data_IF_518674144850
#
_entry.id   IF_518674144850
#
_cell.length_a   1.000
_cell.length_b   1.000
_cell.length_c   1.000
_cell.angle_alpha   90.00
_cell.angle_beta   90.00
_cell.angle_gamma   90.00
#
_symmetry.space_group_name_H-M   'P 1'
#
loop_
_entity.id
_entity.type
_entity.pdbx_description
1 polymer ?
#
# COMPACT_ATOMS: atom_id res chain seq x y z
N UNK A 1 -5.90 14.81 6.82
CA UNK A 1 -5.66 14.74 7.99
C UNK A 1 -7.09 14.29 8.71
N UNK A 2 -8.14 14.20 8.70
CA UNK A 2 -9.32 13.54 9.40
C UNK A 2 -9.13 12.08 9.26
N UNK A 3 -8.56 11.52 7.74
CA UNK A 3 -7.92 10.11 7.66
C UNK A 3 -7.00 9.48 8.44
N UNK A 4 -6.05 10.23 8.39
CA UNK A 4 -4.84 9.63 9.53
C UNK A 4 -5.52 9.62 10.78
N UNK A 5 -6.04 11.12 11.67
CA UNK A 5 -6.83 10.90 12.81
C UNK A 5 -7.36 9.84 12.82
N UNK A 6 -8.62 9.49 12.39
CA UNK A 6 -9.06 7.86 12.34
C UNK A 6 -8.36 6.79 11.98
N UNK A 7 -7.47 7.00 11.62
CA UNK A 7 -6.79 5.72 11.65
C UNK A 7 -5.65 5.68 12.75
N UNK A 8 -5.15 6.54 13.55
CA UNK A 8 -4.44 7.14 14.54
C UNK A 8 -5.25 6.15 15.70
N UNK A 9 -6.74 6.83 15.95
CA UNK A 9 -7.45 6.12 16.85
C UNK A 9 -8.08 4.65 16.84
N UNK A 10 -7.87 4.38 15.44
CA UNK A 10 -8.61 3.02 15.49
C UNK A 10 -7.64 1.93 15.56
N UNK A 11 -6.39 1.86 15.47
CA UNK A 11 -5.52 0.78 15.72
C UNK A 11 -5.38 0.08 17.40
N UNK A 12 -5.39 1.17 18.24
CA UNK A 12 -5.29 1.42 19.87
C UNK A 12 -6.54 0.85 20.26
N UNK A 13 -7.69 1.79 19.97
CA UNK A 13 -8.98 1.13 19.54
C UNK A 13 -9.30 -0.27 19.71
N UNK A 14 -8.69 -1.51 18.37
CA UNK A 14 -9.36 -2.88 18.45
C UNK A 14 -8.09 -3.64 19.34
N UNK A 15 -6.51 -3.08 19.58
CA UNK A 15 -6.28 -3.33 20.19
C UNK A 15 -6.71 -3.78 21.58
N UNK A 16 -7.06 -2.28 22.05
CA UNK A 16 -8.04 -2.38 23.71
C UNK A 16 -8.96 -3.27 23.77
N UNK A 17 -9.90 -3.13 22.27
CA UNK A 17 -11.17 -4.44 22.63
C UNK A 17 -10.61 -5.81 22.38
N UNK A 18 -9.46 -6.14 21.70
CA UNK A 18 -8.57 -7.44 21.90
C UNK A 18 -8.29 -7.97 23.25
N UNK A 19 -7.85 -7.14 23.54
CA UNK A 19 -7.28 -7.08 25.05
C UNK A 19 -8.20 -7.43 26.02
N UNK A 20 -9.27 -6.72 26.11
CA UNK A 20 -10.17 -7.16 26.52
C UNK A 20 -11.53 -8.00 26.95
N UNK A 21 -11.43 -8.40 25.21
CA UNK A 21 -12.54 -9.27 24.81
C UNK A 21 -11.26 -11.29 25.63
N UNK A 22 -10.09 -11.04 25.53
CA UNK A 22 -9.65 -11.79 25.80
C UNK A 22 -9.06 -12.30 27.58
N UNK A 23 -8.70 -11.10 27.98
CA UNK A 23 -8.88 -11.28 29.35
C UNK A 23 -10.16 -12.02 30.23
N UNK A 24 -11.96 -11.29 29.60
CA UNK A 24 -12.88 -11.39 30.10
C UNK A 24 -12.92 -13.07 29.51
N UNK A 25 -12.76 -13.34 28.41
CA UNK A 25 -13.10 -15.16 27.97
C UNK A 25 -12.48 -16.31 28.60
N UNK A 26 -11.11 -15.47 29.11
CA UNK A 26 -9.93 -16.97 29.50
C UNK A 26 -9.72 -16.58 30.74
N UNK A 27 -10.80 -15.76 31.90
CA UNK A 27 -9.83 -15.43 33.26
C UNK A 27 -9.91 -16.63 33.85
N UNK A 28 -10.80 -17.82 33.69
CA UNK A 28 -10.98 -18.91 34.60
C UNK A 28 -9.53 -20.28 34.16
N UNK A 29 -8.80 -20.01 32.92
CA UNK A 29 -7.60 -21.14 32.12
C UNK A 29 -6.77 -20.08 33.12
N UNK A 30 -6.03 -20.37 33.97
CA UNK A 30 -4.92 -20.20 34.49
C UNK A 30 -3.66 -19.00 33.39
N UNK A 31 -3.21 -17.78 34.17
CA UNK A 31 -2.71 -16.68 33.24
C UNK A 31 -1.81 -16.92 32.27
N UNK A 32 -0.61 -18.54 32.52
CA UNK A 32 -0.01 -18.47 31.53
C UNK A 32 -0.74 -19.01 29.71
N UNK A 33 -1.77 -19.36 30.14
CA UNK A 33 -2.38 -20.39 28.49
C UNK A 33 -3.20 -19.07 28.30
N UNK A 34 -3.40 -17.94 29.10
CA UNK A 34 -4.57 -17.00 28.45
C UNK A 34 -3.34 -15.85 27.78
N UNK A 35 -2.12 -15.76 28.16
CA UNK A 35 -0.56 -14.97 27.31
C UNK A 35 -0.33 -15.45 26.58
N UNK A 36 0.06 -17.18 26.05
CA UNK A 36 0.16 -17.44 25.03
C UNK A 36 -0.56 -17.50 24.02
N UNK A 37 -2.47 -17.83 24.35
CA UNK A 37 -3.15 -17.83 23.59
C UNK A 37 -3.70 -16.62 22.52
N UNK A 38 -3.31 -15.47 23.81
CA UNK A 38 -3.01 -13.81 22.77
C UNK A 38 -2.07 -13.78 22.44
N UNK A 39 -1.00 -14.02 22.70
CA UNK A 39 0.16 -13.72 21.86
C UNK A 39 0.08 -14.08 20.24
N UNK A 40 -0.48 -15.88 20.35
CA UNK A 40 -0.83 -16.50 19.24
C UNK A 40 -1.83 -15.45 18.19
N UNK A 41 -2.69 -15.38 18.99
CA UNK A 41 -3.91 -14.56 17.86
C UNK A 41 -3.37 -13.46 17.44
N UNK A 42 -2.19 -12.61 18.23
CA UNK A 42 -2.03 -11.00 18.15
C UNK A 42 -1.16 -11.34 17.01
N UNK A 43 -0.10 -12.27 16.39
CA UNK A 43 0.69 -12.29 15.62
C UNK A 43 -0.09 -13.54 14.33
N UNK A 44 -1.61 -13.80 14.28
CA UNK A 44 -2.12 -14.46 13.38
C UNK A 44 -3.22 -13.20 13.23
N UNK A 45 -3.40 -12.24 13.68
CA UNK A 45 -3.86 -10.72 13.11
C UNK A 45 -3.13 -9.87 12.75
N UNK A 46 -1.66 -9.61 13.13
CA UNK A 46 -0.75 -8.68 12.44
C UNK A 46 -0.31 -9.65 10.88
N UNK A 47 -0.32 -10.89 10.99
CA UNK A 47 0.13 -11.37 9.47
C UNK A 47 -1.13 -11.27 8.96
N UNK A 48 -1.79 -11.72 9.41
CA UNK A 48 -3.22 -11.05 8.33
C UNK A 48 -3.56 -9.93 7.98
N UNK A 49 -3.10 -8.49 8.46
CA UNK A 49 -3.81 -7.42 8.64
C UNK A 49 -2.36 -7.41 7.03
N UNK A 50 -1.25 -7.94 7.41
CA UNK A 50 -0.24 -7.97 6.35
C UNK A 50 -0.15 -7.80 5.12
N UNK A 51 -1.22 -9.35 4.96
CA UNK A 51 -1.67 -9.96 4.04
C UNK A 51 -2.62 -9.51 2.69
N UNK A 52 -3.56 -8.74 3.80
CA UNK A 52 -4.87 -7.96 3.22
C UNK A 52 -3.80 -6.89 2.85
N UNK A 53 -3.02 -5.97 3.10
CA UNK A 53 -2.16 -4.98 2.77
C UNK A 53 -1.28 -4.90 1.53
N UNK A 54 -1.10 -6.42 1.42
CA UNK A 54 -0.03 -6.89 0.55
C UNK A 54 -1.10 -7.17 -0.87
N UNK A 55 -2.13 -7.62 -0.68
CA UNK A 55 -3.58 -7.87 -1.59
C UNK A 55 -4.27 -6.70 -1.96
N UNK A 56 -4.73 -6.01 -1.39
CA UNK A 56 -5.07 -4.40 -1.80
C UNK A 56 -3.76 -3.83 -2.42
N UNK A 57 -2.77 -3.80 -1.98
CA UNK A 57 -1.45 -3.04 -3.36
C UNK A 57 -1.18 -4.02 -4.37
N UNK A 58 -1.54 -4.90 -4.41
CA UNK A 58 -1.07 -6.02 -5.86
C UNK A 58 -2.59 -5.38 -6.51
N UNK A 59 -3.39 -5.45 -5.68
CA UNK A 59 -4.73 -4.91 -7.43
C UNK A 59 -4.44 -3.67 -7.74
N UNK A 60 -4.01 -2.84 -6.70
CA UNK A 60 -3.89 -1.45 -7.19
C UNK A 60 -3.07 -1.01 -8.65
N UNK A 61 -1.57 -1.45 -8.40
CA UNK A 61 -0.55 -1.85 -8.63
C UNK A 61 -1.15 -2.43 -10.16
N UNK A 62 -1.60 -3.70 -10.23
CA UNK A 62 -2.00 -3.96 -11.62
C UNK A 62 -2.97 -2.90 -12.34
N UNK A 63 -3.83 -2.86 -11.53
CA UNK A 63 -4.71 -1.69 -12.51
C UNK A 63 -3.98 0.03 -13.10
N UNK A 64 -2.94 -0.22 -12.30
CA UNK A 64 -1.79 1.33 -12.67
C UNK A 64 -1.40 0.88 -13.80
N UNK A 65 -0.98 -0.51 -14.25
CA UNK A 65 -0.56 -1.21 -15.05
C UNK A 65 -0.85 -1.48 -16.14
N UNK A 66 -1.95 -1.75 -16.27
CA UNK A 66 -3.60 -1.84 -17.27
C UNK A 66 -4.06 -0.53 -17.66
N UNK A 67 -4.22 0.18 -16.78
CA UNK A 67 -4.76 1.35 -17.26
C UNK A 67 -4.05 2.44 -16.31
N UNK A 68 -3.03 3.11 -16.72
CA UNK A 68 -1.84 4.20 -15.87
C UNK A 68 -2.77 5.82 -16.22
N UNK A 69 -2.86 6.33 -14.85
CA UNK A 69 -3.72 7.58 -14.59
C UNK A 69 -3.43 8.40 -16.01
N UNK A 70 -4.46 9.59 -16.05
CA UNK A 70 -4.23 10.33 -17.26
C UNK A 70 -3.31 10.77 -16.80
N UNK A 71 -2.48 12.02 -17.91
CA UNK A 71 -1.32 12.76 -17.40
C UNK A 71 -1.94 14.26 -17.09
N UNK A 72 -1.76 14.78 -15.95
CA UNK A 72 -2.37 16.38 -15.37
C UNK A 72 -2.65 16.79 -16.25
N UNK A 73 -1.75 17.28 -16.98
CA UNK A 73 -1.49 18.43 -17.58
C UNK A 73 -2.37 18.43 -18.82
N UNK A 74 -3.24 19.73 -19.64
CA UNK A 74 -3.46 19.74 -20.99
C UNK A 74 -2.45 19.93 -21.53
N UNK A 75 -2.41 19.56 -23.03
CA UNK A 75 -1.31 20.50 -23.90
C UNK A 75 -1.66 21.82 -24.11
N UNK A 76 -2.55 22.41 -24.08
CA UNK A 76 -2.84 23.79 -23.70
C UNK A 76 -1.72 24.40 -22.46
N UNK A 77 -2.36 23.71 -21.54
CA UNK A 77 -1.36 24.39 -20.40
C UNK A 77 0.00 23.91 -19.95
N UNK A 78 0.84 23.02 -20.81
CA UNK A 78 1.77 22.77 -21.23
C UNK A 78 2.88 23.99 -22.03
N UNK A 79 1.84 24.02 -23.22
CA UNK A 79 2.34 25.42 -24.33
C UNK A 79 2.71 26.66 -23.23
N UNK A 80 1.59 27.05 -22.75
CA UNK A 80 1.33 28.27 -21.85
C UNK A 80 2.73 28.12 -20.89
N UNK A 81 2.80 27.29 -20.08
CA UNK A 81 3.85 26.85 -19.24
C UNK A 81 5.45 27.34 -19.49
N UNK A 82 5.38 26.62 -21.02
CA UNK A 82 6.81 26.46 -21.99
C UNK A 82 6.56 27.93 -22.27
N UNK A 83 6.06 28.41 -23.00
CA UNK A 83 5.76 30.08 -23.36
C UNK A 83 5.78 31.34 -22.23
N UNK A 84 5.21 30.87 -21.41
CA UNK A 84 5.47 32.21 -20.44
C UNK A 84 6.97 32.21 -19.38
N UNK A 85 7.84 30.94 -20.01
CA UNK A 85 9.16 31.30 -19.40
C UNK A 85 9.41 30.41 -18.10
N UNK A 86 8.13 29.90 -17.64
CA UNK A 86 8.43 29.21 -16.26
C UNK A 86 9.33 27.70 -16.58
N UNK A 87 9.32 27.19 -17.47
CA UNK A 87 10.25 25.94 -17.36
C UNK A 87 11.11 26.70 -19.14
N UNK A 88 12.36 27.17 -18.03
CA UNK A 88 13.33 27.80 -19.18
C UNK A 88 13.87 26.55 -20.18
N UNK A 89 13.83 26.76 -21.40
CA UNK A 89 14.69 26.07 -22.59
C UNK A 89 16.06 26.43 -22.40
N UNK A 90 16.69 25.13 -22.47
CA UNK A 90 18.11 25.30 -22.16
C UNK A 90 19.07 26.24 -22.93
N UNK A 91 18.56 26.82 -24.24
CA UNK A 91 18.55 27.23 -25.45
C UNK A 91 18.32 28.82 -25.56
N UNK A 92 16.97 28.75 -24.81
CA UNK A 92 16.27 30.49 -24.79
C UNK A 92 15.70 30.60 -26.09
N UNK A 93 15.45 29.56 -27.01
CA UNK A 93 14.87 29.70 -28.62
C UNK A 93 13.20 29.33 -28.01
N UNK A 94 12.45 29.89 -28.73
CA UNK A 94 11.04 29.33 -28.94
C UNK A 94 11.43 28.22 -30.00
N UNK A 95 10.15 27.45 -28.98
CA UNK A 95 10.21 26.15 -30.03
C UNK A 95 8.85 26.27 -30.91
N UNK A 96 9.40 25.56 -32.27
CA UNK A 96 8.17 25.70 -32.81
C UNK A 96 7.08 24.89 -32.50
N UNK A 97 5.56 25.09 -33.06
CA UNK A 97 4.25 24.31 -32.59
C UNK A 97 4.79 22.64 -32.45
N UNK A 98 5.40 22.12 -33.50
CA UNK A 98 4.95 20.82 -34.40
C UNK A 98 6.51 20.15 -32.72
N UNK A 99 7.47 21.08 -32.33
CA UNK A 99 8.30 20.52 -31.40
C UNK A 99 7.89 19.88 -30.02
N UNK A 100 6.66 21.78 -29.64
CA UNK A 100 5.99 21.92 -28.80
C UNK A 100 5.21 20.10 -28.70
N UNK A 101 4.34 19.95 -29.94
CA UNK A 101 3.66 19.07 -29.13
C UNK A 101 4.54 17.66 -29.04
N UNK A 102 5.40 17.22 -29.91
CA UNK A 102 6.42 16.39 -29.96
C UNK A 102 6.87 15.91 -28.41
N UNK A 103 7.22 17.21 -28.15
CA UNK A 103 7.86 17.13 -26.00
C UNK A 103 6.64 17.04 -25.25
N UNK A 104 5.40 17.33 -25.55
CA UNK A 104 4.20 16.99 -24.69
C UNK A 104 3.68 15.41 -24.96
N UNK A 105 4.20 14.99 -26.41
CA UNK A 105 3.14 13.96 -26.45
C UNK A 105 4.40 12.73 -25.97
N UNK A 106 6.20 13.23 -25.80
CA UNK A 106 7.25 12.67 -25.25
C UNK A 106 7.00 12.18 -23.77
N UNK A 107 6.79 13.69 -22.76
CA UNK A 107 6.43 13.85 -21.79
C UNK A 107 5.50 12.49 -20.96
N UNK A 108 3.86 12.97 -21.62
CA UNK A 108 2.72 11.70 -21.66
C UNK A 108 3.45 10.63 -21.54
N UNK A 109 3.83 9.69 -23.07
CA UNK A 109 4.61 8.77 -22.54
C UNK A 109 5.63 8.39 -21.63
N UNK A 110 6.87 9.33 -21.21
CA UNK A 110 7.51 9.14 -19.93
C UNK A 110 6.90 9.18 -18.53
N UNK A 111 5.62 9.43 -18.77
CA UNK A 111 5.01 9.43 -17.40
C UNK A 111 4.28 8.06 -17.32
N UNK A 112 3.63 8.01 -18.44
CA UNK A 112 3.20 6.64 -18.53
C UNK A 112 4.24 5.10 -18.53
N UNK A 113 5.43 5.49 -18.48
CA UNK A 113 5.92 4.23 -18.75
C UNK A 113 6.86 4.38 -17.10
N UNK A 114 7.28 5.75 -16.46
CA UNK A 114 7.63 5.85 -14.96
C UNK A 114 6.30 4.99 -14.13
N UNK A 115 5.17 5.50 -14.43
CA UNK A 115 4.01 4.73 -13.44
C UNK A 115 3.83 3.06 -13.40
N UNK A 116 4.18 2.55 -15.25
CA UNK A 116 4.42 0.91 -15.31
C UNK A 116 5.20 0.58 -14.65
N UNK A 117 6.62 1.43 -14.94
CA UNK A 117 7.84 0.62 -13.60
C UNK A 117 7.52 0.98 -12.33
N UNK A 118 6.71 1.40 -11.28
CA UNK A 118 6.61 1.74 -10.21
C UNK A 118 4.87 0.27 -9.70
N UNK A 119 4.50 0.69 -10.92
CA UNK A 119 3.58 -0.43 -10.03
C UNK A 119 4.06 -1.71 -10.80
N UNK A 120 5.14 -2.28 -11.32
CA UNK A 120 5.74 -3.45 -11.41
C UNK A 120 6.76 -3.33 -9.76
N UNK A 121 7.24 -2.82 -9.28
CA UNK A 121 8.23 -2.43 -8.00
C UNK A 121 7.40 -3.05 -7.12
N UNK A 122 6.18 -2.65 -7.11
CA UNK A 122 4.95 -2.42 -5.83
C UNK A 122 4.30 -3.90 -5.90
N UNK A 123 4.16 -4.18 -6.99
CA UNK A 123 3.86 -5.96 -7.18
C UNK A 123 4.49 -6.62 -6.49
N UNK A 124 6.06 -6.08 -7.23
CA UNK A 124 7.28 -7.10 -6.26
C UNK A 124 7.64 -6.87 -4.81
N UNK A 125 7.34 -5.89 -4.25
CA UNK A 125 7.04 -5.62 -2.67
C UNK A 125 5.95 -5.83 -2.08
N UNK A 126 4.48 -5.90 -2.68
CA UNK A 126 3.55 -6.05 -2.30
C UNK A 126 3.06 -7.82 -1.89
N UNK A 127 3.89 -8.63 -3.18
CA UNK A 127 4.17 -10.03 -2.92
C UNK A 127 5.23 -10.53 -1.50
N UNK A 128 5.98 -9.66 -1.24
CA UNK A 128 6.61 -9.91 -0.39
C UNK A 128 5.95 -9.46 1.33
N UNK A 129 5.50 -8.97 1.22
CA UNK A 129 4.04 -8.51 2.40
C UNK A 129 3.28 -9.39 2.35
N UNK A 130 3.00 -10.75 1.48
CA UNK A 130 2.20 -11.72 1.59
C UNK A 130 3.27 -13.05 1.59
N UNK A 131 4.22 -13.37 1.21
CA UNK A 131 5.20 -14.40 1.26
C UNK A 131 5.81 -14.36 2.62
N UNK A 132 6.26 -13.07 3.22
CA UNK A 132 6.54 -13.04 4.81
C UNK A 132 5.93 -13.65 5.26
N UNK A 133 5.10 -12.87 5.81
CA UNK A 133 4.23 -13.44 7.04
C UNK A 133 3.27 -15.04 6.66
N UNK A 134 3.25 -15.52 5.61
CA UNK A 134 3.03 -17.02 5.36
C UNK A 134 3.57 -18.35 6.22
N UNK A 135 4.94 -18.15 6.27
CA UNK A 135 4.89 -19.18 7.44
C UNK A 135 5.08 -18.86 8.79
N UNK A 136 4.78 -17.96 9.06
CA UNK A 136 4.41 -17.22 10.07
C UNK A 136 3.47 -17.83 11.04
N UNK A 137 2.52 -17.29 9.63
CA UNK A 137 0.88 -17.74 9.98
C UNK A 137 0.34 -19.46 10.18
N UNK A 138 1.55 -20.25 9.06
CA UNK A 138 1.16 -21.58 9.04
C UNK A 138 1.48 -21.75 10.56
N UNK A 139 2.94 -21.55 10.76
CA UNK A 139 3.21 -22.26 12.20
C UNK A 139 2.33 -21.79 13.39
N UNK A 140 2.07 -20.57 13.70
CA UNK A 140 1.10 -20.15 14.81
C UNK A 140 -0.11 -20.44 14.41
N UNK A 141 -0.52 -20.72 13.34
CA UNK A 141 -2.09 -21.63 12.93
C UNK A 141 -2.38 -22.74 13.46
N UNK A 142 -1.00 -23.40 12.89
CA UNK A 142 -0.63 -24.79 13.67
C UNK A 142 -1.09 -24.92 15.24
N UNK A 143 -0.25 -23.69 15.69
CA UNK A 143 -0.14 -23.99 17.55
C UNK A 143 -1.06 -23.51 18.14
N UNK A 144 -2.20 -22.55 17.62
CA UNK A 144 -3.75 -22.27 17.95
C UNK A 144 -4.74 -23.60 17.56
N UNK A 145 -4.39 -24.45 16.88
CA UNK A 145 -5.12 -26.00 16.24
C UNK A 145 -4.83 -26.82 17.91
N UNK A 146 -3.57 -26.55 17.90
CA UNK A 146 -3.24 -27.81 19.48
C UNK A 146 -3.66 -27.40 20.39
N UNK A 147 -3.82 -25.85 20.69
CA UNK A 147 -4.21 -25.68 21.63
C UNK A 147 -5.82 -25.74 22.03
N UNK A 148 -6.91 -25.70 20.80
CA UNK A 148 -8.12 -26.10 20.95
C UNK A 148 -8.23 -27.70 21.12
N UNK A 149 -7.62 -28.31 21.25
CA UNK A 149 -7.84 -29.77 21.75
C UNK A 149 -7.27 -30.63 22.93
N UNK A 150 -6.89 -29.38 24.08
CA UNK A 150 -6.91 -29.18 25.50
C UNK A 150 -7.78 -28.40 25.85
#
# INVERSE_FOLDING_TARGET
>A
MIAYSLLSIFLPAVLLIFIVVSVVKYKDKGGEAVIRHLYTYLVLFATLMMVIGGGISIFMAAADLISPPSYYQSYDDYKMMKESGKIPNENGEKLTEKELRANYEQAVEDQKNQTRGQAKNQIIKSLGFIIIPLPIFLYFNSLRKKQNDI
#
